data_IF_523374179548
#
_entry.id   IF_523374179548
#
_cell.length_a   1.000
_cell.length_b   1.000
_cell.length_c   1.000
_cell.angle_alpha   90.00
_cell.angle_beta   90.00
_cell.angle_gamma   90.00
#
_symmetry.space_group_name_H-M   'P 1'
#
loop_
_entity.id
_entity.type
_entity.pdbx_description
1 polymer ?
#
# COMPACT_ATOMS: atom_id res chain seq x y z
N UNK A 1 -36.76 3.68 -4.91
CA UNK A 1 -36.11 4.97 -4.18
C UNK A 1 -35.55 4.70 -2.88
N UNK A 2 -34.00 4.63 -3.32
CA UNK A 2 -32.86 4.47 -1.87
C UNK A 2 -33.65 5.45 -0.88
N UNK A 3 -33.58 5.23 0.38
CA UNK A 3 -34.17 5.61 1.20
C UNK A 3 -32.75 5.87 2.52
N UNK A 4 -32.33 6.74 2.65
CA UNK A 4 -31.18 7.57 3.43
C UNK A 4 -31.72 7.93 4.64
N UNK A 5 -31.60 7.30 5.83
CA UNK A 5 -32.26 7.78 7.15
C UNK A 5 -31.41 8.92 7.40
N UNK A 6 -29.51 8.90 7.62
CA UNK A 6 -28.70 9.53 7.99
C UNK A 6 -29.01 11.25 7.30
N UNK A 7 -29.48 10.81 5.93
CA UNK A 7 -29.30 12.12 5.16
C UNK A 7 -30.67 13.12 5.15
N UNK A 8 -31.78 12.19 5.64
CA UNK A 8 -33.11 12.49 5.84
C UNK A 8 -33.22 13.33 7.54
N UNK A 9 -32.42 12.68 8.21
CA UNK A 9 -32.28 13.43 9.61
C UNK A 9 -31.08 14.45 9.67
N UNK A 10 -30.23 14.77 8.29
CA UNK A 10 -29.45 15.98 7.78
C UNK A 10 -30.03 16.92 7.37
N UNK A 11 -31.14 16.53 6.08
CA UNK A 11 -31.82 17.98 5.89
C UNK A 11 -32.99 18.51 7.04
N UNK A 12 -32.96 17.78 7.86
CA UNK A 12 -34.17 18.26 9.35
C UNK A 12 -33.17 18.95 10.32
N UNK A 13 -31.93 18.49 10.65
CA UNK A 13 -30.77 19.30 11.31
C UNK A 13 -30.19 20.72 10.75
N UNK A 14 -30.39 20.77 9.59
CA UNK A 14 -29.73 21.63 8.35
C UNK A 14 -29.77 23.41 8.83
N UNK A 15 -30.58 23.52 9.62
CA UNK A 15 -30.98 24.85 10.43
C UNK A 15 -29.75 24.96 11.17
N UNK A 16 -28.72 24.29 11.90
CA UNK A 16 -27.86 24.43 12.83
C UNK A 16 -26.72 24.52 12.47
N UNK A 17 -25.83 25.55 12.40
CA UNK A 17 -24.50 26.11 12.01
C UNK A 17 -23.30 25.00 12.76
N UNK A 18 -24.02 24.28 14.14
CA UNK A 18 -23.06 23.40 14.48
C UNK A 18 -22.61 21.68 13.88
N UNK A 19 -23.77 21.83 13.28
CA UNK A 19 -24.02 20.30 12.10
C UNK A 19 -23.24 19.94 11.01
N UNK A 20 -22.76 21.47 10.21
CA UNK A 20 -22.19 21.75 9.24
C UNK A 20 -20.58 21.71 9.57
N UNK A 21 -20.32 21.83 10.77
CA UNK A 21 -19.23 22.38 11.50
C UNK A 21 -18.66 20.36 11.72
N UNK A 22 -19.33 19.86 12.34
CA UNK A 22 -19.46 18.74 12.48
C UNK A 22 -19.52 17.64 11.27
N UNK A 23 -20.52 18.11 10.22
CA UNK A 23 -19.86 17.03 9.64
C UNK A 23 -18.05 17.74 8.70
N UNK A 24 -17.84 18.76 8.59
CA UNK A 24 -16.50 19.38 7.79
C UNK A 24 -15.76 18.55 9.19
N UNK A 25 -15.56 18.56 10.51
CA UNK A 25 -14.30 17.95 11.11
C UNK A 25 -15.04 16.53 10.75
N UNK A 26 -16.16 15.54 10.61
CA UNK A 26 -15.78 14.66 10.11
C UNK A 26 -15.14 14.31 8.47
N UNK A 27 -15.38 14.34 7.67
CA UNK A 27 -14.83 15.14 6.57
C UNK A 27 -13.04 15.10 6.40
N UNK A 28 -12.45 16.00 7.49
CA UNK A 28 -11.21 16.11 7.74
C UNK A 28 -10.33 14.90 8.57
N UNK A 29 -11.42 14.37 9.47
CA UNK A 29 -11.07 13.25 10.01
C UNK A 29 -10.68 11.88 9.03
N UNK A 30 -12.20 11.56 8.33
CA UNK A 30 -11.67 10.70 7.15
C UNK A 30 -10.33 10.93 6.00
N UNK A 31 -10.58 12.09 5.64
CA UNK A 31 -9.16 12.24 4.68
C UNK A 31 -8.07 12.12 5.33
N UNK A 32 -7.84 12.60 6.86
CA UNK A 32 -6.65 12.12 7.87
C UNK A 32 -6.34 10.79 7.61
N UNK A 33 -7.60 9.90 8.51
CA UNK A 33 -7.37 8.35 8.00
C UNK A 33 -6.99 7.94 7.13
N UNK A 34 -7.53 8.69 5.72
CA UNK A 34 -7.29 8.12 4.18
C UNK A 34 -5.37 8.27 4.17
N UNK A 35 -5.03 9.54 4.35
CA UNK A 35 -3.72 9.78 4.23
C UNK A 35 -2.72 8.91 5.17
N UNK A 36 -2.79 8.88 6.29
CA UNK A 36 -1.84 7.98 7.08
C UNK A 36 -2.08 6.59 6.67
N UNK A 37 -3.05 5.89 6.17
CA UNK A 37 -3.07 4.90 5.25
C UNK A 37 -2.45 4.85 4.31
N UNK A 38 -2.61 5.95 3.16
CA UNK A 38 -1.59 6.19 2.28
C UNK A 38 -0.20 6.33 2.43
N UNK A 39 0.28 6.55 3.61
CA UNK A 39 1.36 6.79 4.14
C UNK A 39 1.91 5.76 4.75
N UNK A 40 1.00 4.67 5.76
CA UNK A 40 1.62 3.45 5.57
C UNK A 40 1.75 2.49 4.62
N UNK A 41 0.98 2.66 3.13
CA UNK A 41 1.39 1.72 2.14
C UNK A 41 2.91 2.24 1.54
N UNK A 42 2.74 3.69 1.72
CA UNK A 42 4.01 4.35 0.83
C UNK A 42 5.60 3.51 1.58
N UNK A 43 5.09 3.30 2.66
CA UNK A 43 6.25 3.03 4.05
C UNK A 43 6.70 1.36 3.76
N UNK A 44 5.35 0.71 3.66
CA UNK A 44 5.53 -0.88 3.19
C UNK A 44 6.26 -0.60 1.82
N UNK A 45 5.92 -0.11 0.83
CA UNK A 45 6.51 0.10 -0.56
C UNK A 45 7.69 0.15 -0.63
N UNK A 46 8.43 1.19 0.26
CA UNK A 46 10.10 1.68 0.25
C UNK A 46 10.88 0.30 1.08
N UNK A 47 10.09 0.00 2.07
CA UNK A 47 10.83 -1.26 2.78
C UNK A 47 10.82 -2.64 1.50
N UNK A 48 9.80 -2.93 1.37
CA UNK A 48 10.19 -3.99 -0.18
C UNK A 48 10.65 -3.35 -0.80
N UNK A 49 10.55 -2.59 -1.38
CA UNK A 49 11.76 -2.24 -2.71
C UNK A 49 13.04 -2.11 -2.21
N UNK A 50 13.85 -1.89 -0.72
CA UNK A 50 15.19 -2.41 -0.15
C UNK A 50 15.30 -3.31 -0.17
N UNK A 51 14.41 -4.24 0.35
CA UNK A 51 14.38 -5.71 0.32
C UNK A 51 14.96 -6.55 -1.40
N UNK A 52 14.35 -6.10 -2.21
CA UNK A 52 14.14 -6.70 -3.37
C UNK A 52 15.74 -6.21 -3.72
N UNK A 53 15.89 -5.19 -3.95
CA UNK A 53 16.94 -4.27 -4.20
C UNK A 53 18.39 -5.26 -3.30
N UNK A 54 18.06 -5.37 -1.71
CA UNK A 54 19.47 -6.57 -1.41
C UNK A 54 19.58 -8.05 -1.79
N UNK A 55 18.49 -8.50 -1.66
CA UNK A 55 18.31 -9.56 -2.93
C UNK A 55 19.05 -9.59 -4.30
N UNK A 56 18.56 -8.30 -5.46
CA UNK A 56 18.84 -8.39 -6.43
C UNK A 56 20.57 -8.49 -6.46
N UNK A 57 21.15 -7.68 -5.54
CA UNK A 57 22.61 -7.21 -4.91
C UNK A 57 23.08 -8.99 -5.11
N UNK A 58 22.21 -9.68 -3.62
CA UNK A 58 23.20 -11.06 -3.77
C UNK A 58 23.03 -12.25 -4.78
N UNK A 59 21.87 -11.87 -5.62
CA UNK A 59 21.54 -12.74 -6.55
C UNK A 59 23.14 -12.54 -7.42
N UNK A 60 23.52 -11.44 -7.52
CA UNK A 60 24.48 -10.60 -8.99
C UNK A 60 25.49 -11.35 -8.34
N UNK A 61 26.04 -11.22 -6.70
CA UNK A 61 26.86 -11.53 -6.35
C UNK A 61 27.31 -13.42 -6.14
N UNK A 62 26.37 -14.06 -6.22
CA UNK A 62 25.75 -15.15 -6.12
C UNK A 62 26.62 -15.99 -7.82
N UNK A 63 25.90 -15.29 -9.21
CA UNK A 63 26.54 -15.34 -10.27
C UNK A 63 27.79 -15.67 -10.54
N UNK A 64 28.49 -14.85 -9.72
CA UNK A 64 29.42 -14.24 -10.26
C UNK A 64 30.73 -15.35 -9.49
N UNK A 65 30.27 -16.02 -8.54
CA UNK A 65 31.22 -17.25 -7.49
C UNK A 65 31.03 -18.39 -8.91
N UNK A 66 32.11 -19.44 -8.82
CA UNK A 66 32.47 -20.82 -9.53
C UNK A 66 31.20 -21.13 -9.55
N UNK A 67 30.69 -21.69 -10.70
CA UNK A 67 29.42 -22.81 -10.86
C UNK A 67 29.19 -23.71 -9.80
N UNK A 68 28.31 -24.23 -9.80
CA UNK A 68 27.89 -25.50 -8.36
C UNK A 68 26.49 -25.82 -8.48
N UNK A 69 26.33 -26.86 -8.59
CA UNK A 69 24.91 -27.23 -8.39
C UNK A 69 24.22 -26.69 -7.31
N UNK A 70 24.66 -26.03 -6.17
CA UNK A 70 23.94 -25.41 -4.71
C UNK A 70 24.07 -24.22 -5.48
N UNK A 71 24.80 -23.69 -5.83
CA UNK A 71 24.41 -22.29 -6.29
C UNK A 71 23.22 -22.20 -7.53
N UNK A 72 23.46 -22.98 -8.28
CA UNK A 72 21.93 -23.11 -9.48
C UNK A 72 20.90 -23.32 -8.40
N UNK A 73 20.51 -24.10 -7.71
CA UNK A 73 19.54 -24.14 -6.62
C UNK A 73 19.12 -23.26 -5.58
N UNK A 74 20.14 -22.55 -5.22
CA UNK A 74 20.00 -21.16 -4.88
C UNK A 74 19.40 -20.08 -5.19
N UNK A 75 19.66 -20.00 -6.37
CA UNK A 75 19.46 -19.06 -7.54
C UNK A 75 18.00 -19.27 -8.34
N UNK A 76 18.10 -20.38 -8.77
CA UNK A 76 16.37 -20.92 -8.55
C UNK A 76 15.52 -20.60 -7.80
N UNK A 77 15.51 -20.77 -6.41
CA UNK A 77 15.29 -20.29 -5.26
C UNK A 77 14.64 -18.70 -5.27
N UNK A 78 16.02 -18.05 -5.26
CA UNK A 78 15.86 -16.51 -5.10
C UNK A 78 15.29 -15.86 -5.92
N UNK A 79 15.66 -16.35 -7.43
CA UNK A 79 14.52 -16.06 -8.80
C UNK A 79 13.39 -16.13 -8.52
N UNK A 80 12.49 -17.36 -7.61
CA UNK A 80 11.53 -17.17 -7.08
C UNK A 80 10.63 -16.43 -6.67
N UNK A 81 11.50 -16.14 -5.53
CA UNK A 81 11.21 -15.38 -4.03
C UNK A 81 11.34 -13.69 -4.87
N UNK A 82 12.33 -13.34 -5.76
CA UNK A 82 12.79 -11.73 -6.62
C UNK A 82 11.34 -11.48 -7.44
N UNK A 83 10.90 -12.81 -7.71
CA UNK A 83 9.44 -12.50 -9.13
C UNK A 83 8.14 -12.33 -7.94
N UNK A 84 8.23 -12.62 -6.68
CA UNK A 84 6.88 -12.65 -5.58
C UNK A 84 6.73 -11.15 -5.60
N UNK A 85 8.17 -11.01 -4.85
CA UNK A 85 8.44 -9.13 -4.51
C UNK A 85 8.09 -8.34 -5.62
N UNK A 86 8.32 -8.58 -6.80
CA UNK A 86 7.88 -7.57 -7.48
C UNK A 86 6.48 -7.24 -7.93
N UNK A 87 5.72 -9.17 -7.39
CA UNK A 87 3.99 -8.69 -7.64
C UNK A 87 3.64 -7.75 -5.94
N UNK A 88 4.29 -7.90 -4.99
CA UNK A 88 3.63 -7.33 -4.44
C UNK A 88 3.93 -5.59 -4.59
N UNK A 89 5.21 -5.36 -4.83
CA UNK A 89 5.59 -4.21 -5.32
C UNK A 89 4.82 -3.14 -6.39
N UNK A 90 4.03 -4.13 -7.17
CA UNK A 90 3.36 -3.51 -8.01
C UNK A 90 2.02 -3.17 -7.38
N UNK A 91 1.65 -4.28 -6.65
CA UNK A 91 0.27 -4.37 -6.20
C UNK A 91 -0.05 -2.91 -5.17
N UNK A 92 0.93 -2.75 -4.43
CA UNK A 92 1.02 -1.94 -3.60
C UNK A 92 1.34 -0.76 -3.95
N UNK A 93 1.89 -0.77 -5.24
CA UNK A 93 1.99 0.67 -6.17
C UNK A 93 0.88 0.93 -6.29
N UNK A 94 0.27 0.27 -6.96
CA UNK A 94 -1.18 0.49 -7.64
C UNK A 94 -1.98 1.01 -6.44
N UNK A 95 -2.29 0.44 -5.28
CA UNK A 95 -3.05 0.77 -4.40
C UNK A 95 -2.95 1.96 -4.08
N UNK A 96 -1.99 2.75 -3.89
CA UNK A 96 -0.97 3.88 -3.60
C UNK A 96 -1.53 4.56 -4.63
N UNK A 97 -1.67 4.56 -5.94
CA UNK A 97 -1.94 5.42 -6.90
C UNK A 97 -3.39 5.43 -7.49
N UNK A 98 -4.27 4.61 -6.46
CA UNK A 98 -5.43 4.87 -6.89
C UNK A 98 -6.28 5.64 -5.96
N UNK A 99 -5.97 6.33 -5.63
CA UNK A 99 -6.65 7.29 -4.93
C UNK A 99 -7.03 8.43 -5.75
#
# INVERSE_FOLDING_TARGET
MAYFSRLDELAVAANSRGLFKGMLVYCDRDNARNLEFANGLDNLWVELLERANERQVFITELEGLCPSAKRYKILECLNEDQKQDLIHLLEIRKAILRK
#
